data_IF_272496687335
#
_entry.id   IF_272496687335
#
_cell.length_a   1.000
_cell.length_b   1.000
_cell.length_c   1.000
_cell.angle_alpha   90.00
_cell.angle_beta   90.00
_cell.angle_gamma   90.00
#
_symmetry.space_group_name_H-M   'P 1'
#
loop_
_entity.id
_entity.type
_entity.pdbx_description
1 polymer ?
#
# COMPACT_ATOMS: atom_id res chain seq x y z
N UNK A 1 56.14 -29.33 24.41
CA UNK A 1 55.89 -30.18 23.20
C UNK A 1 54.52 -31.09 22.73
N UNK A 2 54.29 -30.72 21.44
CA UNK A 2 52.65 -31.22 21.18
C UNK A 2 53.26 -32.22 20.24
N UNK A 3 51.99 -33.44 20.28
CA UNK A 3 52.49 -34.60 20.01
C UNK A 3 51.69 -34.58 18.23
N UNK A 4 51.25 -35.69 17.82
CA UNK A 4 51.07 -36.03 16.17
C UNK A 4 49.55 -35.58 16.39
N UNK A 5 48.28 -35.74 17.46
CA UNK A 5 47.45 -35.52 18.19
C UNK A 5 47.16 -34.11 18.06
N UNK A 6 47.97 -33.36 18.51
CA UNK A 6 47.75 -31.90 19.33
C UNK A 6 47.60 -31.07 18.52
N UNK A 7 47.45 -29.87 19.05
CA UNK A 7 46.91 -28.62 18.06
C UNK A 7 47.50 -27.65 19.12
N UNK A 8 48.12 -26.57 18.17
CA UNK A 8 48.98 -25.72 18.45
C UNK A 8 48.28 -24.57 18.02
N UNK A 9 48.31 -22.79 19.12
CA UNK A 9 47.42 -21.89 18.52
C UNK A 9 48.34 -20.93 18.59
N UNK A 10 48.81 -20.28 17.58
CA UNK A 10 49.87 -19.39 17.99
C UNK A 10 49.11 -17.83 17.70
N UNK A 11 49.79 -17.00 18.91
CA UNK A 11 49.59 -15.66 19.04
C UNK A 11 50.35 -14.76 18.31
N UNK A 12 50.49 -13.57 17.06
CA UNK A 12 51.40 -12.87 16.91
C UNK A 12 50.96 -11.25 16.83
N UNK A 13 51.40 -10.71 17.86
CA UNK A 13 51.13 -9.32 18.60
C UNK A 13 52.09 -9.22 19.26
N UNK A 14 52.09 -7.25 20.36
CA UNK A 14 52.52 -7.08 21.25
C UNK A 14 52.53 -7.97 22.23
N UNK A 15 53.70 -8.43 23.32
CA UNK A 15 53.92 -9.50 24.33
C UNK A 15 52.87 -9.33 25.37
N UNK A 16 51.83 -8.40 25.83
CA UNK A 16 50.62 -7.97 26.76
C UNK A 16 49.34 -8.79 25.95
N UNK A 17 49.45 -8.34 25.09
CA UNK A 17 48.25 -8.91 23.79
C UNK A 17 48.54 -10.13 23.51
N UNK A 18 49.62 -10.49 23.52
CA UNK A 18 49.82 -12.21 23.07
C UNK A 18 49.16 -12.82 24.22
N UNK A 19 49.89 -12.46 25.64
CA UNK A 19 49.63 -13.21 26.71
C UNK A 19 47.77 -13.37 27.36
N UNK A 20 47.42 -12.23 26.94
CA UNK A 20 46.13 -12.11 26.96
C UNK A 20 45.04 -13.13 26.04
N UNK A 21 45.05 -12.84 24.82
CA UNK A 21 44.70 -13.45 23.51
C UNK A 21 45.11 -15.31 24.17
N UNK A 22 46.09 -15.39 24.34
CA UNK A 22 46.81 -17.03 24.50
C UNK A 22 46.10 -17.73 26.20
N UNK A 23 45.38 -16.74 26.92
CA UNK A 23 45.00 -16.70 28.27
C UNK A 23 43.61 -17.25 27.96
N UNK A 24 42.51 -16.64 27.27
CA UNK A 24 41.31 -16.43 26.05
C UNK A 24 40.89 -17.62 25.73
N UNK A 25 42.00 -17.84 24.78
CA UNK A 25 41.63 -19.31 24.17
C UNK A 25 42.18 -20.08 25.04
N UNK A 26 43.13 -20.63 25.40
CA UNK A 26 42.72 -21.72 26.82
C UNK A 26 42.10 -22.06 27.73
N UNK A 27 40.73 -20.33 28.06
CA UNK A 27 39.94 -21.04 29.11
C UNK A 27 38.96 -21.83 28.11
N UNK A 28 38.83 -20.82 26.82
CA UNK A 28 38.11 -22.17 25.67
C UNK A 28 37.81 -22.94 25.09
N UNK A 29 38.97 -23.21 25.53
CA UNK A 29 39.34 -24.49 24.47
C UNK A 29 39.08 -25.32 26.05
N UNK A 30 39.56 -25.10 27.10
CA UNK A 30 39.28 -26.26 28.34
C UNK A 30 37.29 -26.05 28.54
N UNK A 31 36.51 -24.62 28.33
CA UNK A 31 35.43 -24.93 28.22
C UNK A 31 34.88 -25.66 26.95
N UNK A 32 35.67 -25.72 25.99
CA UNK A 32 34.79 -26.99 24.70
C UNK A 32 35.09 -28.80 24.91
N UNK A 33 36.08 -29.08 25.86
CA UNK A 33 36.38 -30.28 26.07
C UNK A 33 34.81 -30.69 26.76
N UNK A 34 34.15 -29.65 28.09
CA UNK A 34 33.34 -30.17 28.91
C UNK A 34 31.80 -30.22 28.07
N UNK A 35 31.59 -28.97 27.14
CA UNK A 35 30.53 -28.93 26.42
C UNK A 35 30.59 -27.33 25.32
N UNK A 36 28.85 -27.40 25.50
CA UNK A 36 28.64 -26.23 24.83
C UNK A 36 28.72 -24.94 25.87
N UNK A 37 29.23 -24.20 25.88
CA UNK A 37 29.32 -22.76 27.01
C UNK A 37 27.86 -22.37 27.06
N UNK A 38 27.43 -21.38 28.20
CA UNK A 38 26.98 -20.01 28.03
C UNK A 38 27.00 -19.37 27.69
N UNK A 39 26.65 -18.76 26.57
CA UNK A 39 27.03 -17.59 26.27
C UNK A 39 26.36 -16.62 25.76
N UNK A 40 25.89 -15.20 25.40
CA UNK A 40 25.66 -14.23 24.27
C UNK A 40 26.10 -14.12 23.39
N UNK A 41 25.10 -14.50 21.99
CA UNK A 41 25.94 -14.47 20.67
C UNK A 41 24.94 -13.46 19.90
N UNK A 42 25.80 -13.50 19.12
CA UNK A 42 24.71 -12.16 17.82
C UNK A 42 24.24 -12.95 16.59
N UNK A 43 23.43 -12.41 15.98
CA UNK A 43 22.71 -13.70 15.12
C UNK A 43 23.54 -12.85 13.64
N UNK A 44 24.17 -13.56 12.69
CA UNK A 44 24.58 -12.93 11.62
C UNK A 44 23.72 -13.12 10.45
N UNK A 45 23.85 -12.14 9.35
CA UNK A 45 22.68 -12.42 8.39
C UNK A 45 22.45 -13.54 7.33
N UNK A 46 23.79 -14.53 7.60
CA UNK A 46 23.55 -15.67 6.99
C UNK A 46 22.83 -17.29 7.36
N UNK A 47 22.58 -16.93 8.82
CA UNK A 47 21.94 -17.44 9.97
C UNK A 47 22.80 -18.04 11.25
N UNK A 48 24.03 -17.79 10.89
CA UNK A 48 24.97 -18.49 11.99
C UNK A 48 25.22 -17.41 13.19
N UNK A 49 25.56 -17.54 14.35
CA UNK A 49 26.26 -16.57 15.24
C UNK A 49 27.35 -16.63 15.21
N UNK A 50 27.80 -15.42 15.76
CA UNK A 50 29.33 -15.02 16.79
C UNK A 50 28.91 -14.78 17.88
N UNK A 51 29.87 -15.17 18.67
CA UNK A 51 30.45 -14.40 20.36
C UNK A 51 30.20 -13.49 20.50
N UNK A 52 29.98 -12.48 21.62
CA UNK A 52 29.23 -11.68 21.98
C UNK A 52 30.20 -11.57 23.72
N UNK A 53 29.57 -11.58 24.43
CA UNK A 53 29.96 -11.75 26.21
C UNK A 53 29.75 -13.53 26.77
N UNK A 54 30.57 -13.82 27.91
CA UNK A 54 29.68 -14.59 28.66
C UNK A 54 28.24 -14.29 28.98
N UNK A 55 27.27 -15.25 28.83
CA UNK A 55 25.97 -14.69 29.99
C UNK A 55 26.27 -13.99 31.11
N UNK A 56 25.38 -13.43 31.05
CA UNK A 56 25.58 -12.22 32.67
C UNK A 56 24.88 -13.13 33.52
N UNK A 57 25.34 -13.48 34.75
CA UNK A 57 24.76 -14.16 36.04
C UNK A 57 23.20 -13.68 36.20
N UNK A 58 22.77 -14.50 36.97
CA UNK A 58 21.02 -14.05 37.55
C UNK A 58 21.46 -12.70 38.39
N UNK A 59 20.40 -11.57 37.39
CA UNK A 59 20.01 -10.52 38.26
C UNK A 59 19.86 -10.74 39.68
N UNK A 60 20.56 -9.64 40.25
CA UNK A 60 19.64 -9.51 42.41
C UNK A 60 18.45 -8.65 41.83
N UNK A 61 17.35 -9.14 41.93
CA UNK A 61 15.91 -8.47 42.10
C UNK A 61 15.70 -8.00 43.80
N UNK A 62 15.13 -6.60 43.74
CA UNK A 62 14.44 -6.10 45.22
C UNK A 62 13.46 -5.51 44.59
N UNK A 63 12.16 -5.53 45.28
CA UNK A 63 11.40 -4.73 45.16
C UNK A 63 11.85 -3.00 44.74
N UNK A 64 11.46 -2.19 43.83
CA UNK A 64 11.83 -0.77 43.74
C UNK A 64 11.56 -0.28 45.20
N UNK A 65 12.04 0.83 45.39
CA UNK A 65 11.62 1.37 47.05
C UNK A 65 10.90 3.19 46.61
N UNK A 66 11.70 3.58 45.43
CA UNK A 66 11.18 5.25 44.86
C UNK A 66 9.92 5.14 44.67
N UNK A 67 9.28 3.88 43.99
CA UNK A 67 8.33 3.65 43.12
C UNK A 67 7.70 3.26 43.75
N UNK A 68 6.31 3.87 44.55
CA UNK A 68 5.15 3.03 45.10
C UNK A 68 4.38 2.32 44.32
N UNK A 69 3.99 1.11 44.73
CA UNK A 69 3.05 -0.11 44.23
C UNK A 69 1.78 1.10 43.52
N UNK A 70 1.70 0.67 42.16
CA UNK A 70 0.50 1.07 41.52
C UNK A 70 -0.90 -0.01 41.34
N UNK A 71 -1.77 0.74 41.61
CA UNK A 71 -2.74 -0.86 41.97
C UNK A 71 -3.71 -0.64 40.77
N UNK A 72 -4.34 -1.64 39.68
CA UNK A 72 -5.01 -1.92 38.84
C UNK A 72 -6.49 -1.93 39.06
N UNK A 73 -7.24 -0.80 39.19
CA UNK A 73 -8.44 -0.89 39.23
C UNK A 73 -9.27 -1.74 38.24
N UNK A 74 -10.38 -2.06 38.57
CA UNK A 74 -11.20 -2.83 37.67
C UNK A 74 -12.01 -2.39 36.78
N UNK A 75 -12.23 -0.50 37.29
CA UNK A 75 -12.15 -0.10 36.32
C UNK A 75 -11.56 1.14 35.44
N UNK A 76 -10.20 1.03 35.64
CA UNK A 76 -9.23 1.24 34.89
C UNK A 76 -8.75 -0.07 33.68
N UNK A 77 -9.55 -1.05 34.12
CA UNK A 77 -9.43 -2.25 33.42
C UNK A 77 -10.41 -2.05 32.55
N UNK A 78 -11.56 -2.43 33.08
CA UNK A 78 -12.65 -1.68 32.29
C UNK A 78 -12.58 -0.58 30.90
N UNK A 79 -11.90 0.20 31.41
CA UNK A 79 -11.77 1.76 30.40
C UNK A 79 -10.83 1.10 29.33
N UNK A 80 -9.80 0.38 29.58
CA UNK A 80 -8.61 0.26 28.55
C UNK A 80 -9.29 -1.21 27.75
N UNK A 81 -10.22 -1.62 28.40
CA UNK A 81 -11.34 -3.00 27.45
C UNK A 81 -11.80 -2.19 26.14
N UNK A 82 -12.44 -1.45 26.63
CA UNK A 82 -13.42 -0.78 25.94
C UNK A 82 -12.71 0.30 24.79
N UNK A 83 -11.83 0.19 24.70
CA UNK A 83 -10.74 1.26 24.20
C UNK A 83 -9.84 0.70 23.08
N UNK A 84 -9.50 -0.68 23.26
CA UNK A 84 -8.79 -1.46 22.55
C UNK A 84 -9.45 -1.55 21.40
N UNK A 85 -8.13 -1.40 20.66
CA UNK A 85 -8.51 -1.29 18.53
C UNK A 85 -9.00 -2.77 18.48
N UNK A 86 -9.75 -2.75 17.56
CA UNK A 86 -9.97 -4.33 16.90
C UNK A 86 -8.47 -4.74 16.41
N UNK A 87 -8.48 -6.54 16.73
CA UNK A 87 -7.02 -7.22 15.68
C UNK A 87 -7.30 -6.62 14.34
N UNK A 88 -5.81 -6.73 14.41
CA UNK A 88 -5.35 -7.28 12.45
C UNK A 88 -6.25 -7.83 11.73
N UNK A 89 -6.50 -9.41 12.11
CA UNK A 89 -6.89 -10.54 11.78
C UNK A 89 -8.48 -10.01 11.77
N UNK A 90 -9.29 -9.88 12.89
CA UNK A 90 -10.61 -9.46 12.72
C UNK A 90 -10.89 -7.89 11.87
N UNK A 91 -10.32 -6.86 11.53
CA UNK A 91 -10.50 -6.14 10.81
C UNK A 91 -10.16 -6.21 9.75
N UNK A 92 -9.61 -7.44 9.31
CA UNK A 92 -9.51 -7.90 7.91
C UNK A 92 -10.91 -8.64 7.25
N UNK A 93 -11.11 -9.41 8.08
CA UNK A 93 -12.32 -9.85 8.44
C UNK A 93 -13.69 -9.28 8.14
N UNK A 94 -13.67 -8.52 9.05
CA UNK A 94 -14.40 -7.30 8.57
C UNK A 94 -14.98 -6.74 7.72
N UNK A 95 -13.29 -6.18 7.19
CA UNK A 95 -13.70 -5.07 5.74
C UNK A 95 -13.78 -5.93 4.94
N UNK A 96 -13.51 -7.75 4.38
CA UNK A 96 -14.07 -8.02 3.73
C UNK A 96 -15.63 -8.61 3.04
N UNK A 97 -15.98 -8.70 4.56
CA UNK A 97 -17.44 -9.14 4.88
C UNK A 97 -18.44 -7.59 4.83
N UNK A 98 -17.66 -6.34 5.31
CA UNK A 98 -18.60 -5.28 5.05
C UNK A 98 -18.56 -4.74 3.78
N UNK A 99 -17.63 -4.66 3.41
CA UNK A 99 -17.15 -3.53 2.26
C UNK A 99 -16.62 -4.70 0.74
N UNK A 100 -16.79 -5.50 0.97
CA UNK A 100 -16.94 -6.94 -0.04
C UNK A 100 -15.61 -6.68 -0.66
N UNK A 101 -14.24 -5.80 -0.22
CA UNK A 101 -12.98 -6.08 -0.99
C UNK A 101 -12.49 -7.65 -0.27
N UNK A 102 -11.31 -7.72 -1.53
CA UNK A 102 -10.61 -8.89 -1.59
C UNK A 102 -9.52 -9.30 -0.31
N UNK A 103 -9.03 -10.42 0.23
CA UNK A 103 -7.93 -10.27 1.19
C UNK A 103 -7.23 -9.86 0.85
N UNK A 104 -6.37 -9.41 -0.46
CA UNK A 104 -5.33 -9.08 -0.31
C UNK A 104 -5.56 -6.99 -0.41
N UNK A 105 -6.62 -6.72 -0.67
CA UNK A 105 -6.69 -5.39 -0.90
C UNK A 105 -7.16 -4.89 0.86
N UNK A 106 -7.87 -5.98 1.74
CA UNK A 106 -8.04 -5.58 2.80
C UNK A 106 -6.97 -5.70 3.83
N UNK A 107 -6.48 -6.35 3.73
CA UNK A 107 -4.34 -6.48 4.36
C UNK A 107 -3.67 -5.37 3.98
N UNK A 108 -3.50 -4.98 2.99
CA UNK A 108 -3.06 -3.64 2.82
C UNK A 108 -3.30 -2.34 2.88
N UNK A 109 -4.88 -2.22 3.37
CA UNK A 109 -5.72 -1.49 3.94
C UNK A 109 -4.96 -1.26 5.68
N UNK A 110 -5.31 -2.67 6.10
CA UNK A 110 -5.17 -2.45 7.63
C UNK A 110 -3.38 -2.20 7.80
N UNK A 111 -2.47 -2.26 7.01
CA UNK A 111 -1.07 -2.21 7.19
C UNK A 111 -1.25 -0.48 6.53
N UNK A 112 -1.81 -0.26 6.59
CA UNK A 112 -1.61 1.23 5.84
C UNK A 112 -2.22 2.45 6.45
N UNK A 113 -1.56 4.16 6.85
CA UNK A 113 -2.26 5.06 7.28
C UNK A 113 -3.88 5.49 6.32
N UNK A 114 -4.32 4.26 6.02
CA UNK A 114 -5.77 5.08 5.04
C UNK A 114 -6.84 4.15 5.78
N UNK A 115 -6.60 3.50 6.53
CA UNK A 115 -7.92 2.77 6.79
C UNK A 115 -8.95 3.18 7.32
N UNK A 116 -8.25 3.94 8.01
CA UNK A 116 -9.93 4.90 9.05
C UNK A 116 -10.77 6.12 7.51
N UNK A 117 -9.67 6.66 6.65
CA UNK A 117 -10.06 7.37 5.38
C UNK A 117 -10.49 6.58 4.42
N UNK A 118 -10.57 5.60 4.27
CA UNK A 118 -11.61 4.35 3.72
C UNK A 118 -12.47 4.08 3.85
N UNK A 119 -12.93 3.67 5.25
CA UNK A 119 -14.27 3.99 5.68
C UNK A 119 -15.02 5.31 6.10
N UNK A 120 -14.31 5.97 5.72
CA UNK A 120 -14.81 7.23 5.66
C UNK A 120 -15.44 7.82 4.05
N UNK A 121 -14.87 7.33 3.24
CA UNK A 121 -14.83 7.80 1.92
C UNK A 121 -15.93 6.80 1.11
N UNK A 122 -16.34 5.29 1.91
CA UNK A 122 -17.49 4.83 1.50
C UNK A 122 -18.38 4.57 1.84
N UNK A 123 -18.78 5.09 3.05
CA UNK A 123 -19.62 6.36 3.75
C UNK A 123 -20.54 6.92 3.35
N UNK A 124 -19.64 8.37 2.32
CA UNK A 124 -19.73 9.60 2.07
C UNK A 124 -20.48 9.35 0.63
N UNK A 125 -19.27 8.36 -0.19
CA UNK A 125 -19.50 8.37 -1.67
C UNK A 125 -20.34 6.96 -1.78
N UNK A 126 -20.99 7.30 -2.99
CA UNK A 126 -20.97 6.12 -3.98
C UNK A 126 -19.80 5.23 -4.68
N UNK A 127 -18.62 5.24 -4.32
CA UNK A 127 -17.52 5.33 -5.46
C UNK A 127 -17.50 3.55 -4.75
N UNK A 128 -17.37 2.66 -5.81
CA UNK A 128 -16.92 1.23 -5.24
C UNK A 128 -16.02 1.12 -4.38
N UNK A 129 -16.13 -0.23 -3.04
CA UNK A 129 -15.20 -0.26 -2.39
C UNK A 129 -13.70 -0.24 -2.71
N UNK A 130 -13.91 -1.39 -3.45
CA UNK A 130 -13.06 -2.05 -4.37
C UNK A 130 -12.23 -0.81 -4.98
N UNK A 131 -12.26 -0.01 -5.37
CA UNK A 131 -11.58 0.96 -6.14
C UNK A 131 -11.13 1.85 -5.09
N UNK A 132 -11.86 2.32 -4.02
CA UNK A 132 -10.97 3.34 -3.41
C UNK A 132 -10.33 2.40 -2.36
N UNK A 133 -9.98 1.08 -1.93
CA UNK A 133 -8.86 0.26 -0.96
C UNK A 133 -7.88 0.62 -2.57
N UNK A 134 -8.53 -0.25 -3.77
CA UNK A 134 -7.07 0.07 -4.37
C UNK A 134 -6.39 1.27 -5.04
N UNK A 135 -7.13 2.41 -5.18
CA UNK A 135 -6.53 3.63 -4.83
C UNK A 135 -5.89 4.06 -3.74
N UNK A 136 -6.29 3.91 -2.87
CA UNK A 136 -5.27 4.42 -1.57
C UNK A 136 -4.07 3.62 -1.31
N UNK A 137 -4.42 2.15 -1.69
CA UNK A 137 -3.28 0.89 -1.50
C UNK A 137 -2.33 1.13 -1.89
N UNK A 138 -2.53 1.00 -3.26
CA UNK A 138 -1.59 0.60 -4.78
C UNK A 138 -1.55 2.04 -5.81
N UNK A 139 -2.67 2.29 -6.08
CA UNK A 139 -2.62 3.71 -7.07
C UNK A 139 -1.15 4.68 -6.66
N UNK A 140 -1.64 4.85 -4.99
CA UNK A 140 -0.80 5.87 -4.41
C UNK A 140 0.46 6.07 -4.08
N UNK A 141 0.70 4.51 -3.90
CA UNK A 141 1.87 3.61 -3.46
C UNK A 141 2.90 3.81 -5.29
N UNK A 142 2.04 3.79 -6.06
CA UNK A 142 2.60 3.55 -7.48
C UNK A 142 3.24 5.25 -8.02
N UNK A 143 2.05 5.74 -7.58
CA UNK A 143 2.49 7.51 -7.83
C UNK A 143 3.79 8.00 -6.81
N UNK A 144 4.00 7.36 -5.62
CA UNK A 144 5.08 7.81 -5.09
C UNK A 144 6.36 7.01 -5.72
N UNK A 145 6.49 5.58 -6.12
CA UNK A 145 7.74 5.44 -7.00
C UNK A 145 7.70 6.13 -8.21
N UNK A 146 6.73 6.84 -8.69
CA UNK A 146 7.23 7.59 -9.98
C UNK A 146 7.54 9.18 -9.70
N UNK A 147 8.01 9.48 -8.23
CA UNK A 147 8.36 10.44 -7.87
C UNK A 147 7.46 11.39 -7.71
N UNK A 148 6.24 11.43 -6.88
CA UNK A 148 5.18 12.32 -7.01
C UNK A 148 5.42 12.61 -5.15
N UNK A 149 5.26 13.26 -4.28
CA UNK A 149 4.76 13.38 -3.12
C UNK A 149 3.60 13.47 -2.75
N UNK A 150 3.33 12.73 -2.83
CA UNK A 150 1.93 12.16 -2.15
C UNK A 150 1.56 12.43 -0.53
N UNK A 151 2.65 12.23 0.13
CA UNK A 151 2.46 12.56 1.52
C UNK A 151 2.08 13.97 1.94
N UNK A 152 1.94 14.80 0.69
CA UNK A 152 1.66 16.16 1.22
C UNK A 152 -0.01 15.86 0.71
N UNK A 153 -0.34 15.29 0.49
CA UNK A 153 -1.42 15.58 0.23
C UNK A 153 -2.52 15.39 1.36
N UNK A 154 -3.33 16.67 1.75
CA UNK A 154 -4.30 16.28 2.80
C UNK A 154 -5.59 15.22 3.09
N UNK A 155 -5.61 14.63 4.43
CA UNK A 155 -6.83 13.68 4.21
C UNK A 155 -8.01 13.93 3.36
N UNK A 156 -8.28 15.82 3.67
CA UNK A 156 -9.33 15.89 3.17
C UNK A 156 -9.50 16.80 1.77
N UNK A 157 -8.25 16.99 1.22
CA UNK A 157 -8.22 16.33 -0.51
C UNK A 157 -8.39 15.36 -0.88
N UNK A 158 -7.87 14.16 -0.57
CA UNK A 158 -8.22 12.66 -1.03
C UNK A 158 -9.83 12.36 -0.57
N UNK A 159 -10.10 12.57 0.69
CA UNK A 159 -11.79 12.72 0.38
C UNK A 159 -12.47 13.60 -0.70
N UNK A 160 -12.02 15.00 -0.60
CA UNK A 160 -12.83 15.05 -1.81
C UNK A 160 -12.43 15.11 -3.18
N UNK A 161 -11.36 14.74 -3.08
CA UNK A 161 -11.28 14.01 -4.76
C UNK A 161 -12.22 12.80 -4.68
N UNK A 162 -12.41 12.05 -4.23
CA UNK A 162 -13.79 10.65 -4.04
C UNK A 162 -14.65 11.17 -4.29
N UNK A 163 -15.35 12.63 -3.40
CA UNK A 163 -16.49 13.03 -3.36
C UNK A 163 -16.89 13.54 -4.82
N UNK A 164 -16.13 14.25 -5.68
CA UNK A 164 -16.04 14.87 -7.00
C UNK A 164 -16.41 13.76 -8.44
N UNK A 165 -15.95 12.50 -7.68
CA UNK A 165 -15.85 11.26 -8.64
C UNK A 165 -17.34 10.81 -7.95
N UNK A 166 -17.70 10.75 -6.81
CA UNK A 166 -19.22 9.94 -6.58
C UNK A 166 -20.31 11.04 -6.92
N UNK A 167 -19.79 12.20 -7.22
CA UNK A 167 -20.86 13.44 -7.70
C UNK A 167 -21.12 13.32 -9.13
N UNK A 168 -20.14 12.16 -9.77
CA UNK A 168 -20.19 12.35 -11.06
C UNK A 168 -19.72 13.67 -12.21
N UNK A 169 -18.38 14.84 -11.28
CA UNK A 169 -17.71 15.85 -11.91
C UNK A 169 -16.53 15.36 -12.81
N UNK A 170 -15.93 14.37 -12.20
CA UNK A 170 -14.80 13.51 -12.85
C UNK A 170 -15.13 11.79 -12.88
N UNK A 171 -14.28 11.61 -13.64
CA UNK A 171 -14.53 10.00 -13.87
C UNK A 171 -13.50 9.44 -12.94
N UNK A 172 -13.72 7.88 -12.79
CA UNK A 172 -12.78 7.15 -12.33
C UNK A 172 -11.28 7.19 -12.67
N UNK A 173 -11.03 7.31 -13.60
CA UNK A 173 -9.66 7.36 -14.52
C UNK A 173 -9.07 8.32 -14.61
N UNK A 174 -9.38 9.70 -14.22
CA UNK A 174 -8.68 10.83 -13.73
C UNK A 174 -8.02 11.03 -12.67
N UNK A 175 -8.43 10.20 -11.53
CA UNK A 175 -8.04 10.05 -9.71
C UNK A 175 -6.48 10.10 -9.77
N UNK A 176 -5.60 9.38 -10.88
CA UNK A 176 -3.85 9.35 -10.96
C UNK A 176 -3.43 10.93 -11.23
N UNK A 177 -3.70 11.43 -12.39
CA UNK A 177 -3.69 12.75 -12.75
C UNK A 177 -4.51 13.65 -11.93
N UNK A 178 -5.54 13.93 -10.85
CA UNK A 178 -6.21 14.75 -10.19
C UNK A 178 -4.46 14.66 -8.95
N UNK A 179 -4.30 13.40 -8.31
CA UNK A 179 -3.58 13.02 -7.52
C UNK A 179 -1.93 13.95 -7.63
N UNK A 180 -1.64 13.38 -8.76
CA UNK A 180 -0.53 13.94 -9.93
C UNK A 180 -0.11 15.53 -9.27
N UNK A 181 -1.19 16.33 -9.99
CA UNK A 181 -1.36 17.67 -10.06
C UNK A 181 -1.34 18.08 -8.29
N UNK A 182 -2.34 17.67 -7.45
CA UNK A 182 -2.19 17.74 -6.18
C UNK A 182 -0.77 17.92 -5.61
N UNK A 183 -0.15 16.84 -5.92
CA UNK A 183 1.10 16.62 -4.91
C UNK A 183 2.16 17.82 -5.61
N UNK A 184 2.27 18.06 -6.57
CA UNK A 184 2.70 20.03 -7.01
C UNK A 184 2.29 21.19 -6.24
N UNK A 185 0.94 21.49 -6.19
CA UNK A 185 0.48 22.40 -5.68
C UNK A 185 -0.12 22.03 -4.17
N UNK A 186 0.39 22.74 -3.50
CA UNK A 186 0.20 22.24 -1.34
C UNK A 186 -1.28 23.12 -1.66
N UNK A 187 -1.71 22.60 -0.69
CA UNK A 187 -2.95 23.49 -0.08
C UNK A 187 -4.25 23.60 -1.61
N UNK A 188 -3.98 23.07 -2.84
CA UNK A 188 -4.78 23.63 -3.45
C UNK A 188 -6.23 22.77 -3.73
N UNK A 189 -7.46 23.29 -4.04
CA UNK A 189 -8.51 22.61 -4.09
C UNK A 189 -8.59 21.73 -5.65
N UNK A 190 -9.19 20.31 -4.89
CA UNK A 190 -9.24 19.09 -6.20
C UNK A 190 -10.24 19.58 -7.59
N UNK A 191 -11.09 20.68 -7.34
CA UNK A 191 -11.71 21.18 -8.54
C UNK A 191 -11.39 21.85 -8.92
N UNK A 192 -9.95 22.69 -8.59
CA UNK A 192 -9.25 23.65 -9.34
C UNK A 192 -8.37 22.56 -10.36
N UNK A 193 -7.78 21.41 -9.93
CA UNK A 193 -7.28 20.34 -10.62
C UNK A 193 -8.26 19.81 -11.59
N UNK A 194 -9.26 19.79 -11.37
CA UNK A 194 -10.11 19.33 -12.30
C UNK A 194 -10.35 20.16 -13.52
N UNK A 195 -10.32 21.53 -13.41
CA UNK A 195 -9.81 22.78 -14.28
C UNK A 195 -9.19 22.93 -14.96
N UNK A 196 -8.55 23.48 -14.25
CA UNK A 196 -7.01 23.08 -15.01
C UNK A 196 -6.37 21.52 -15.77
N UNK A 197 -6.45 20.41 -15.60
CA UNK A 197 -6.44 19.79 -16.54
C UNK A 197 -7.45 19.38 -17.18
N UNK A 198 -8.77 19.65 -17.18
CA UNK A 198 -10.05 19.88 -18.23
C UNK A 198 -10.56 18.34 -18.00
N UNK A 199 -10.21 18.01 -17.03
CA UNK A 199 -10.77 16.85 -16.37
C UNK A 199 -12.37 16.53 -16.82
N UNK A 200 -12.94 17.81 -16.11
CA UNK A 200 -14.36 17.34 -15.96
C UNK A 200 -15.48 16.85 -17.02
N UNK A 201 -16.45 15.88 -16.61
CA UNK A 201 -16.97 15.04 -17.28
C UNK A 201 -17.83 15.72 -17.77
N UNK A 202 -17.99 15.35 -19.23
CA UNK A 202 -18.75 15.74 -20.15
C UNK A 202 -20.34 15.17 -20.38
N UNK A 203 -21.07 15.93 -20.76
CA UNK A 203 -22.57 15.68 -20.36
C UNK A 203 -23.21 14.54 -21.52
N UNK A 204 -23.98 13.59 -21.34
CA UNK A 204 -24.10 12.63 -22.00
C UNK A 204 -24.42 13.60 -22.90
N UNK A 205 -25.27 14.55 -23.18
CA UNK A 205 -25.48 15.35 -24.86
C UNK A 205 -24.19 15.27 -25.46
N UNK A 206 -23.20 15.62 -25.01
CA UNK A 206 -22.14 16.11 -25.67
C UNK A 206 -21.40 14.78 -26.19
N UNK A 207 -21.02 13.85 -24.89
CA UNK A 207 -20.69 12.44 -25.56
C UNK A 207 -21.79 11.79 -26.30
N UNK A 208 -23.11 11.51 -26.58
CA UNK A 208 -24.25 11.17 -27.51
C UNK A 208 -23.42 12.18 -28.70
N UNK A 209 -23.54 13.15 -29.11
CA UNK A 209 -22.45 13.81 -30.50
C UNK A 209 -21.70 13.07 -30.77
N UNK A 210 -20.53 13.62 -29.81
CA UNK A 210 -19.10 12.73 -30.22
C UNK A 210 -18.79 11.25 -30.54
N UNK A 211 -20.23 10.53 -29.63
CA UNK A 211 -20.20 9.19 -30.47
C UNK A 211 -20.13 8.96 -31.83
N UNK A 212 -21.59 9.67 -32.02
CA UNK A 212 -22.33 9.75 -33.53
C UNK A 212 -21.49 10.43 -34.72
N UNK A 213 -20.67 11.47 -34.13
CA UNK A 213 -20.05 11.86 -34.93
C UNK A 213 -18.53 11.38 -36.03
N UNK A 214 -17.89 10.50 -34.64
CA UNK A 214 -16.69 9.24 -34.95
C UNK A 214 -17.55 8.25 -35.31
N UNK A 215 -18.82 7.51 -35.29
CA UNK A 215 -19.58 6.63 -36.34
C UNK A 215 -19.71 7.10 -37.43
N UNK A 216 -19.62 8.31 -37.72
CA UNK A 216 -20.08 8.66 -39.50
C UNK A 216 -18.85 8.90 -39.95
N UNK A 217 -17.35 9.35 -38.89
CA UNK A 217 -16.64 8.88 -39.77
C UNK A 217 -16.09 8.02 -39.96
N UNK A 218 -16.38 7.30 -39.57
CA UNK A 218 -15.77 5.60 -39.31
C UNK A 218 -16.62 4.75 -40.13
N UNK A 219 -17.77 5.28 -40.44
CA UNK A 219 -18.95 4.43 -41.01
C UNK A 219 -18.27 2.96 -41.79
N UNK A 220 -17.39 3.31 -42.61
CA UNK A 220 -15.69 2.29 -43.57
C UNK A 220 -15.84 1.05 -42.80
N UNK A 221 -15.10 1.61 -41.45
CA UNK A 221 -14.66 0.60 -40.41
C UNK A 221 -15.08 -0.25 -39.88
N UNK A 222 -16.91 0.30 -39.62
CA UNK A 222 -18.20 -0.14 -39.03
C UNK A 222 -18.70 -1.27 -40.08
N UNK A 223 -18.54 -1.45 -41.39
CA UNK A 223 -19.09 -1.88 -42.72
C UNK A 223 -18.24 -3.10 -42.93
N UNK A 224 -17.04 -2.86 -42.86
CA UNK A 224 -16.13 -4.01 -42.85
C UNK A 224 -15.70 -4.66 -41.92
N UNK A 225 -15.90 -4.25 -40.76
CA UNK A 225 -15.54 -5.36 -39.05
C UNK A 225 -16.68 -5.67 -38.33
N UNK A 226 -18.01 -4.56 -38.33
CA UNK A 226 -18.92 -5.34 -37.90
C UNK A 226 -18.56 -4.46 -36.32
N UNK A 227 -18.91 -5.87 -35.63
CA UNK A 227 -19.02 -5.91 -34.24
C UNK A 227 -17.45 -5.71 -33.93
N UNK A 228 -16.60 -5.86 -34.30
CA UNK A 228 -15.07 -6.35 -34.01
C UNK A 228 -14.65 -4.49 -34.46
N UNK A 229 -15.35 -3.71 -35.10
CA UNK A 229 -15.06 -1.70 -34.99
C UNK A 229 -15.08 -1.43 -33.66
N UNK A 230 -16.20 -2.55 -32.37
CA UNK A 230 -15.98 -1.40 -31.14
C UNK A 230 -14.63 -0.61 -30.17
N UNK A 231 -13.83 -1.94 -30.75
CA UNK A 231 -12.33 -2.06 -30.20
C UNK A 231 -11.57 -0.43 -30.30
N UNK A 232 -11.45 -0.26 -31.67
CA UNK A 232 -10.86 0.41 -32.14
C UNK A 232 -11.42 2.08 -32.34
N UNK A 233 -12.89 1.88 -32.24
CA UNK A 233 -13.59 3.32 -31.98
C UNK A 233 -13.50 3.78 -30.15
N UNK A 234 -13.84 2.34 -29.30
CA UNK A 234 -13.52 2.59 -28.71
C UNK A 234 -11.62 3.37 -28.09
N UNK A 235 -11.40 2.94 -28.67
CA UNK A 235 -9.95 3.52 -28.46
C UNK A 235 -9.38 4.89 -28.54
N UNK A 236 -9.92 5.38 -30.10
CA UNK A 236 -10.23 6.69 -30.33
C UNK A 236 -10.97 7.58 -29.60
N UNK A 237 -12.28 7.59 -28.99
CA UNK A 237 -12.42 8.30 -27.94
C UNK A 237 -11.61 8.46 -26.87
N UNK A 238 -11.63 7.15 -25.94
CA UNK A 238 -10.67 7.10 -25.27
C UNK A 238 -9.28 7.95 -25.09
N UNK A 239 -8.36 7.90 -26.50
CA UNK A 239 -7.53 8.53 -26.82
C UNK A 239 -7.34 10.03 -26.28
N UNK A 240 -8.81 10.50 -26.56
CA UNK A 240 -9.17 12.26 -26.74
C UNK A 240 -10.19 12.49 -25.90
N UNK A 241 -10.75 11.42 -24.98
CA UNK A 241 -11.45 12.56 -23.90
C UNK A 241 -11.63 11.14 -22.49
N UNK A 242 -10.17 10.55 -22.16
CA UNK A 242 -10.14 9.43 -21.04
C UNK A 242 -9.81 10.65 -19.85
N UNK A 243 -10.22 10.92 -18.79
CA UNK A 243 -10.45 11.07 -17.92
C UNK A 243 -11.82 12.12 -17.98
N UNK A 244 -12.64 12.34 -18.91
CA UNK A 244 -13.93 12.78 -18.93
C UNK A 244 -15.07 12.37 -19.50
N UNK A 245 -14.88 11.46 -19.41
CA UNK A 245 -16.18 10.27 -19.66
C UNK A 245 -15.81 9.07 -18.86
N UNK A 246 -17.12 8.50 -18.47
CA UNK A 246 -17.41 7.56 -18.29
C UNK A 246 -17.33 5.87 -19.28
N UNK A 247 -16.47 5.04 -18.33
CA UNK A 247 -16.09 4.07 -20.05
C UNK A 247 -16.97 3.06 -19.85
N UNK A 248 -18.19 2.73 -19.23
CA UNK A 248 -19.14 2.65 -19.56
C UNK A 248 -20.23 2.86 -20.38
N UNK A 249 -20.42 4.32 -20.30
CA UNK A 249 -21.53 4.90 -20.89
C UNK A 249 -20.69 4.88 -22.17
N UNK A 250 -19.31 5.28 -22.53
CA UNK A 250 -18.98 5.35 -24.13
C UNK A 250 -19.13 4.04 -24.74
N UNK A 251 -18.94 3.11 -23.67
CA UNK A 251 -18.97 1.23 -24.36
C UNK A 251 -20.82 0.87 -24.93
N UNK A 252 -21.42 1.42 -24.02
CA UNK A 252 -23.41 1.08 -24.42
C UNK A 252 -23.71 2.06 -25.55
N UNK A 253 -23.44 3.54 -25.31
CA UNK A 253 -23.25 4.38 -27.16
C UNK A 253 -22.62 3.85 -28.31
N UNK A 254 -21.46 2.77 -28.23
CA UNK A 254 -20.54 2.73 -29.26
C UNK A 254 -21.38 1.41 -29.69
N UNK A 255 -22.16 0.56 -29.05
CA UNK A 255 -22.53 -0.50 -28.87
C UNK A 255 -24.06 -0.38 -29.49
N UNK A 256 -24.63 0.17 -29.04
CA UNK A 256 -26.27 0.81 -29.53
C UNK A 256 -25.99 1.39 -31.09
N UNK A 257 -25.35 2.49 -31.26
CA UNK A 257 -25.26 2.76 -32.58
C UNK A 257 -24.33 1.76 -33.33
N UNK A 258 -23.68 1.00 -33.37
CA UNK A 258 -22.98 0.00 -34.24
C UNK A 258 -24.50 -1.19 -34.27
N UNK A 259 -25.35 -1.41 -33.60
CA UNK A 259 -26.40 -2.16 -33.80
C UNK A 259 -27.30 -1.54 -34.49
N UNK A 260 -27.44 -0.29 -34.61
CA UNK A 260 -28.44 0.21 -35.41
C UNK A 260 -27.83 0.72 -36.49
N UNK A 261 -26.44 0.68 -36.91
CA UNK A 261 -25.69 1.08 -38.58
C UNK A 261 -26.03 -0.57 -38.89
N UNK A 262 -26.08 -1.60 -38.45
CA UNK A 262 -26.17 -3.08 -39.01
C UNK A 262 -27.50 -3.38 -39.00
N UNK A 263 -28.38 -2.40 -38.57
CA UNK A 263 -29.66 -3.12 -38.88
C UNK A 263 -30.54 -1.86 -39.64
N UNK A 264 -30.06 -1.15 -39.90
CA UNK A 264 -30.31 0.38 -41.26
C UNK A 264 -29.63 0.25 -42.74
N UNK A 265 -28.90 -0.75 -42.77
CA UNK A 265 -28.31 -1.79 -44.42
C UNK A 265 -29.06 -2.91 -45.13
N UNK A 266 -30.12 -3.24 -44.11
CA UNK A 266 -31.62 -4.15 -45.22
C UNK A 266 -32.34 -3.41 -45.76
#
# INVERSE_FOLDING_TARGET
NAGDEDAIVIVADEKENCIDALRAVAERAKEAIRGVPEETRAANPDGTTRYMRPRPGAARMYPETDVPPIPISNEHLERLMMNLPEMPERKVERLIREYGINEKLARQLQDSEYDDLFEIIVKETSVPSTFVAATLTETLKSLKREGFEIERLSREQIIKVFRLVGSGRTSKEALPEIFKWLSRHEGADPEEAIKELGLAMLSKHELQRIVKELIDQNRRLILERGERAFGPLMGMIMKKYRGRVDAGMVSALIKEEISRYSKGVD
#
